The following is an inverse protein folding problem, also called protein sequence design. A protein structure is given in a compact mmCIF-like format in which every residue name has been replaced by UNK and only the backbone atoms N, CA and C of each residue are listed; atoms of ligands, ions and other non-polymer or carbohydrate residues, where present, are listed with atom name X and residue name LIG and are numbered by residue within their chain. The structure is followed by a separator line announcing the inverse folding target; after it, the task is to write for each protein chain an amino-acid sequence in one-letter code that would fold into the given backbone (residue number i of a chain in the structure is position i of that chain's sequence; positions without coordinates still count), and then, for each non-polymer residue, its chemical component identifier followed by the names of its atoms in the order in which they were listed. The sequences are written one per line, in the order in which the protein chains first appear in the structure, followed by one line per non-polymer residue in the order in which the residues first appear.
data_IF_674813490216
#
_entry.id   IF_674813490216
#
_cell.length_a   1.000
_cell.length_b   1.000
_cell.length_c   1.000
_cell.angle_alpha   90.00
_cell.angle_beta   90.00
_cell.angle_gamma   90.00
#
_symmetry.space_group_name_H-M   'P 1'
#
loop_
_entity.id
_entity.type
_entity.pdbx_description
1 polymer ?
#
# COMPACT_ATOMS: atom_id res chain seq x y z
N UNK A 1 44.94 -60.58 -31.91
CA UNK A 1 45.08 -59.43 -32.86
C UNK A 1 43.96 -58.21 -32.94
N UNK A 2 44.48 -56.77 -32.99
CA UNK A 2 43.62 -55.90 -32.68
C UNK A 2 42.68 -55.83 -33.77
N UNK A 3 41.23 -55.38 -33.18
CA UNK A 3 40.12 -55.39 -34.95
C UNK A 3 40.76 -54.29 -35.58
N UNK A 4 40.83 -53.15 -34.69
CA UNK A 4 40.88 -51.58 -35.05
C UNK A 4 42.46 -51.89 -36.09
N UNK A 5 43.06 -52.51 -36.71
CA UNK A 5 44.13 -52.55 -37.62
C UNK A 5 43.41 -53.14 -38.77
N UNK A 6 42.47 -54.32 -38.41
CA UNK A 6 42.18 -55.05 -39.95
C UNK A 6 41.76 -54.02 -41.27
N UNK A 7 42.03 -54.58 -42.39
CA UNK A 7 41.67 -54.02 -43.47
C UNK A 7 40.45 -53.46 -43.60
N UNK A 8 39.21 -54.71 -43.33
CA UNK A 8 38.22 -54.56 -43.58
C UNK A 8 37.35 -53.58 -42.73
N UNK A 9 37.50 -53.18 -41.46
CA UNK A 9 37.53 -52.20 -40.24
C UNK A 9 37.53 -50.51 -40.38
N UNK A 10 38.78 -50.93 -41.05
CA UNK A 10 39.57 -49.51 -41.71
C UNK A 10 38.27 -49.14 -42.96
N UNK A 11 38.44 -50.30 -44.36
CA UNK A 11 36.90 -49.66 -45.36
C UNK A 11 35.31 -49.97 -44.36
N UNK A 12 34.92 -49.85 -43.83
CA UNK A 12 33.83 -49.69 -42.77
C UNK A 12 33.74 -48.53 -42.19
N UNK A 13 34.87 -48.00 -41.54
CA UNK A 13 35.10 -46.67 -41.33
C UNK A 13 35.04 -45.77 -42.30
N UNK A 14 35.39 -46.05 -43.47
CA UNK A 14 35.02 -45.08 -44.64
C UNK A 14 33.98 -44.83 -45.50
N UNK A 15 33.47 -45.85 -45.31
CA UNK A 15 32.10 -46.36 -45.80
C UNK A 15 31.12 -45.76 -45.16
N UNK A 16 31.17 -45.97 -43.47
CA UNK A 16 29.60 -45.82 -42.86
C UNK A 16 28.94 -44.60 -42.77
N UNK A 17 30.15 -43.44 -42.92
CA UNK A 17 29.77 -41.58 -42.99
C UNK A 17 29.20 -41.64 -44.09
N UNK A 18 29.28 -42.39 -45.26
CA UNK A 18 29.13 -41.70 -46.73
C UNK A 18 27.45 -42.46 -46.73
N UNK A 19 27.30 -43.06 -45.51
CA UNK A 19 25.47 -43.48 -45.74
C UNK A 19 24.54 -42.96 -45.43
N UNK A 20 23.98 -42.64 -45.93
CA UNK A 20 22.56 -41.89 -45.64
C UNK A 20 22.04 -42.54 -44.26
N UNK A 21 22.09 -43.76 -44.41
CA UNK A 21 21.48 -44.20 -42.76
C UNK A 21 22.33 -43.81 -41.39
N UNK A 22 23.08 -43.36 -41.66
CA UNK A 22 24.14 -42.91 -40.66
C UNK A 22 24.10 -41.29 -39.97
N UNK A 23 23.81 -40.51 -40.86
CA UNK A 23 22.97 -39.23 -41.14
C UNK A 23 21.89 -39.19 -40.02
N UNK A 24 20.66 -39.90 -40.72
CA UNK A 24 19.85 -39.86 -40.32
C UNK A 24 19.28 -40.34 -38.68
N UNK A 25 20.62 -41.76 -38.53
CA UNK A 25 20.53 -41.31 -36.96
C UNK A 25 21.04 -40.70 -36.18
N UNK A 26 22.12 -39.92 -36.76
CA UNK A 26 22.69 -38.55 -36.10
C UNK A 26 21.10 -37.46 -35.96
N UNK A 27 21.34 -37.31 -36.51
CA UNK A 27 19.30 -36.59 -37.25
C UNK A 27 18.75 -36.84 -36.20
N UNK A 28 17.93 -37.99 -35.69
CA UNK A 28 17.21 -38.98 -35.05
C UNK A 28 17.40 -38.58 -33.43
N UNK A 29 19.21 -38.47 -33.02
CA UNK A 29 19.48 -38.69 -31.86
C UNK A 29 19.45 -37.13 -31.13
N UNK A 30 19.81 -36.25 -32.20
CA UNK A 30 19.90 -34.35 -31.96
C UNK A 30 18.09 -34.10 -32.02
N UNK A 31 17.22 -34.64 -32.46
CA UNK A 31 15.76 -34.60 -32.18
C UNK A 31 15.60 -35.14 -31.05
N UNK A 32 15.27 -36.32 -30.52
CA UNK A 32 15.27 -36.86 -29.04
C UNK A 32 15.82 -35.93 -28.25
N UNK A 33 17.19 -35.71 -28.18
CA UNK A 33 17.61 -34.66 -27.40
C UNK A 33 16.51 -33.33 -27.09
N UNK A 34 16.58 -32.59 -28.14
CA UNK A 34 15.91 -31.33 -28.28
C UNK A 34 14.58 -31.32 -27.95
N UNK A 35 13.72 -32.86 -28.41
CA UNK A 35 12.66 -33.18 -27.74
C UNK A 35 12.61 -33.06 -26.20
N UNK A 36 12.97 -33.84 -25.60
CA UNK A 36 13.31 -34.12 -24.23
C UNK A 36 13.67 -32.68 -23.66
N UNK A 37 14.38 -31.60 -24.19
CA UNK A 37 14.97 -30.39 -23.49
C UNK A 37 13.29 -29.66 -23.50
N UNK A 38 13.00 -29.39 -24.37
CA UNK A 38 11.26 -28.94 -24.99
C UNK A 38 10.46 -29.39 -23.98
N UNK A 39 10.62 -30.47 -23.74
CA UNK A 39 9.06 -30.80 -22.98
C UNK A 39 9.75 -30.86 -21.20
N UNK A 40 10.78 -31.00 -20.92
CA UNK A 40 11.10 -30.41 -19.87
C UNK A 40 11.54 -28.65 -19.26
N UNK A 41 11.57 -27.72 -20.26
CA UNK A 41 11.13 -26.37 -20.32
C UNK A 41 9.79 -26.29 -20.46
N UNK A 42 9.07 -27.04 -21.29
CA UNK A 42 7.83 -27.08 -21.51
C UNK A 42 6.91 -27.12 -19.66
N UNK A 43 7.86 -28.00 -18.97
CA UNK A 43 6.86 -27.99 -17.70
C UNK A 43 7.49 -27.08 -16.62
N UNK A 44 8.41 -26.74 -16.86
CA UNK A 44 8.81 -25.57 -15.81
C UNK A 44 8.19 -24.30 -16.34
N UNK A 45 8.20 -24.49 -17.71
CA UNK A 45 7.10 -23.09 -18.21
C UNK A 45 5.92 -23.15 -17.30
N UNK A 46 4.99 -24.30 -17.59
CA UNK A 46 3.83 -24.21 -16.85
C UNK A 46 3.47 -24.30 -15.13
N UNK A 47 4.82 -24.42 -14.66
CA UNK A 47 5.00 -24.56 -13.72
C UNK A 47 5.24 -23.21 -12.41
N UNK A 48 5.94 -22.44 -13.28
CA UNK A 48 6.14 -20.93 -12.96
C UNK A 48 5.03 -19.95 -13.69
N UNK A 49 4.21 -20.14 -14.89
CA UNK A 49 2.68 -19.80 -15.25
C UNK A 49 2.00 -19.69 -13.92
N UNK A 50 1.69 -21.43 -13.48
CA UNK A 50 0.77 -21.45 -12.80
C UNK A 50 0.73 -20.89 -11.02
N UNK A 51 2.11 -20.40 -10.43
CA UNK A 51 2.78 -19.60 -9.39
C UNK A 51 2.33 -18.52 -9.64
N UNK A 52 2.78 -17.79 -10.93
CA UNK A 52 2.42 -16.47 -11.13
C UNK A 52 0.61 -16.00 -11.35
N UNK A 53 -0.01 -16.75 -11.49
CA UNK A 53 -1.65 -16.81 -11.81
C UNK A 53 -1.99 -16.76 -10.12
N UNK A 54 -1.36 -17.93 -9.46
CA UNK A 54 -1.75 -17.71 -8.21
C UNK A 54 -1.80 -16.33 -7.04
N UNK A 55 0.00 -15.82 -7.16
CA UNK A 55 0.06 -14.61 -6.49
C UNK A 55 -0.94 -13.35 -7.45
N UNK A 56 -1.02 -13.34 -8.70
CA UNK A 56 -2.16 -12.47 -9.37
C UNK A 56 -3.43 -12.44 -8.80
N UNK A 57 -4.28 -13.57 -8.25
CA UNK A 57 -5.47 -13.39 -7.72
C UNK A 57 -5.29 -12.72 -5.95
N UNK A 58 -4.10 -13.43 -5.11
CA UNK A 58 -3.71 -12.77 -3.92
C UNK A 58 -3.65 -11.06 -4.11
N UNK A 59 -2.31 -10.79 -4.88
CA UNK A 59 -2.36 -9.17 -4.93
C UNK A 59 -3.40 -8.73 -5.83
N UNK A 60 -4.36 -8.98 -6.20
CA UNK A 60 -5.76 -8.34 -6.35
C UNK A 60 -6.60 -8.55 -5.42
N UNK A 61 -6.91 -9.33 -5.06
CA UNK A 61 -7.26 -9.18 -3.50
C UNK A 61 -6.93 -8.21 -2.58
N UNK A 62 -6.02 -8.77 -2.27
CA UNK A 62 -4.91 -7.68 -1.10
C UNK A 62 -4.93 -6.01 -1.44
N UNK A 63 -4.96 -5.55 -2.81
CA UNK A 63 -5.64 -4.20 -3.43
C UNK A 63 -6.96 -3.83 -3.09
N UNK A 64 -7.14 -4.97 -3.28
CA UNK A 64 -9.41 -4.38 -3.00
C UNK A 64 -9.21 -4.47 -2.08
N UNK A 65 -9.24 -4.71 -1.12
CA UNK A 65 -9.00 -5.02 0.87
C UNK A 65 -8.30 -3.66 0.76
N UNK A 66 -7.34 -3.10 0.80
CA UNK A 66 -6.56 -1.60 0.65
C UNK A 66 -7.54 -0.49 0.06
N UNK A 67 -8.14 -0.88 -1.05
CA UNK A 67 -9.10 0.22 -1.81
C UNK A 67 -10.07 0.44 -0.84
N UNK A 68 -10.51 -0.94 -0.39
CA UNK A 68 -11.80 -0.66 0.63
C UNK A 68 -11.45 0.19 2.02
N UNK A 69 -10.49 -0.34 2.45
CA UNK A 69 -10.08 0.50 3.94
C UNK A 69 -9.55 1.93 3.29
N UNK A 70 -9.36 2.23 2.67
CA UNK A 70 -8.97 4.00 2.13
C UNK A 70 -10.19 4.35 2.14
N UNK A 71 -10.72 4.17 1.54
CA UNK A 71 -12.15 4.44 1.62
C UNK A 71 -13.07 4.57 2.75
N UNK A 72 -12.81 3.63 3.68
CA UNK A 72 -13.52 3.77 5.02
C UNK A 72 -13.05 4.76 5.51
N UNK A 73 -11.59 4.88 5.57
CA UNK A 73 -10.82 6.01 6.45
C UNK A 73 -10.96 7.44 6.27
N UNK A 74 -10.89 7.47 4.61
CA UNK A 74 -11.60 8.39 3.80
C UNK A 74 -12.85 9.61 4.71
N UNK A 75 -14.09 8.67 4.90
CA UNK A 75 -15.29 8.72 5.55
C UNK A 75 -15.03 9.12 6.89
N UNK A 76 -14.31 8.61 7.76
CA UNK A 76 -14.20 8.70 9.14
C UNK A 76 -13.09 9.66 8.99
N UNK A 77 -12.32 10.21 8.81
CA UNK A 77 -11.80 11.44 8.42
C UNK A 77 -12.63 12.53 8.16
N UNK A 78 -13.66 12.55 6.72
CA UNK A 78 -14.33 13.19 6.84
C UNK A 78 -15.59 14.18 8.27
N UNK A 79 -15.66 12.56 8.80
CA UNK A 79 -16.70 12.54 9.98
C UNK A 79 -15.50 13.63 11.31
N UNK A 80 -14.73 13.63 11.51
CA UNK A 80 -13.76 13.77 12.33
C UNK A 80 -13.42 15.73 11.94
N UNK A 81 -13.37 15.33 10.38
CA UNK A 81 -12.94 17.07 10.02
C UNK A 81 -14.83 17.97 10.35
N UNK A 82 -15.40 17.19 9.64
CA UNK A 82 -17.04 18.00 10.61
C UNK A 82 -17.07 18.14 11.80
N UNK A 83 -16.63 17.39 12.72
CA UNK A 83 -16.84 17.66 14.17
C UNK A 83 -16.14 18.57 15.15
N UNK A 84 -14.74 18.37 14.32
CA UNK A 84 -13.97 19.81 14.30
C UNK A 84 -14.26 21.32 14.17
N UNK A 85 -14.98 20.95 13.02
CA UNK A 85 -15.35 22.87 12.10
C UNK A 85 -16.30 23.13 13.14
N UNK A 86 -17.21 22.05 13.66
CA UNK A 86 -18.20 22.04 14.45
C UNK A 86 -17.93 22.64 16.18
N UNK A 87 -16.96 22.34 16.73
CA UNK A 87 -16.03 22.67 17.80
C UNK A 87 -14.95 23.84 17.53
N UNK A 88 -14.82 24.06 16.53
CA UNK A 88 -14.34 25.70 16.22
C UNK A 88 -15.38 26.52 15.98
N UNK A 89 -16.48 26.56 15.35
CA UNK A 89 -17.77 27.83 15.64
C UNK A 89 -18.32 27.46 16.82
N UNK A 90 -18.16 26.61 17.73
CA UNK A 90 -18.83 26.49 18.98
C UNK A 90 -17.61 27.39 20.13
N UNK A 91 -16.47 26.92 19.73
CA UNK A 91 -15.62 28.07 20.24
C UNK A 91 -15.42 29.07 20.50
N UNK A 92 -15.43 29.94 18.85
CA UNK A 92 -15.62 31.18 18.49
C UNK A 92 -16.80 31.82 19.18
N UNK A 93 -18.19 31.47 18.99
CA UNK A 93 -19.39 31.68 20.32
C UNK A 93 -18.90 31.51 21.23
N UNK A 94 -18.48 30.84 22.22
CA UNK A 94 -17.92 31.10 23.46
C UNK A 94 -17.06 31.87 23.95
N UNK A 95 -15.86 32.18 23.21
CA UNK A 95 -14.81 33.17 23.33
C UNK A 95 -15.97 34.68 23.46
N UNK A 96 -16.94 35.38 22.10
CA UNK A 96 -17.56 36.21 22.05
C UNK A 96 -18.23 35.94 23.11
N UNK A 97 -19.08 34.91 24.11
CA UNK A 97 -20.02 35.38 24.92
C UNK A 97 -19.17 36.26 26.23
N UNK A 98 -17.98 35.36 26.26
CA UNK A 98 -17.08 35.29 27.46
C UNK A 98 -16.31 36.84 27.59
N UNK A 99 -16.09 37.42 26.35
CA UNK A 99 -15.83 38.53 26.39
C UNK A 99 -16.99 39.73 26.85
N UNK A 100 -18.01 39.69 26.41
CA UNK A 100 -19.17 40.32 26.86
C UNK A 100 -19.65 39.99 27.97
N UNK A 101 -19.54 39.18 28.83
CA UNK A 101 -20.00 39.11 30.31
C UNK A 101 -18.62 39.31 31.27
N UNK A 102 -17.16 39.58 30.68
CA UNK A 102 -16.15 39.98 31.76
C UNK A 102 -16.79 41.46 31.38
N UNK A 103 -16.55 42.34 29.97
CA UNK A 103 -16.78 43.56 29.96
C UNK A 103 -18.52 43.84 30.72
N UNK A 104 -19.28 43.12 30.87
CA UNK A 104 -20.60 43.71 31.47
C UNK A 104 -20.21 43.47 33.15
N UNK A 105 -19.25 42.05 33.54
CA UNK A 105 -18.54 42.11 34.86
C UNK A 105 -17.55 43.81 35.69
N UNK A 106 -17.15 44.31 34.67
CA UNK A 106 -16.08 45.25 34.19
C UNK A 106 -17.02 46.41 34.91
N UNK A 107 -17.79 47.09 34.17
CA UNK A 107 -18.63 47.87 34.29
C UNK A 107 -19.57 47.77 35.60
N UNK A 108 -20.23 46.82 36.33
CA UNK A 108 -20.79 46.27 37.19
C UNK A 108 -19.83 46.81 38.51
N UNK A 109 -18.75 46.21 38.40
CA UNK A 109 -17.54 45.97 39.47
C UNK A 109 -17.11 47.72 39.49
N UNK A 110 -17.32 48.84 38.85
CA UNK A 110 -17.12 50.25 38.42
C UNK A 110 -18.21 50.72 39.52
N UNK A 111 -19.60 50.56 38.77
CA UNK A 111 -20.94 50.78 39.42
C UNK A 111 -20.86 51.01 40.85
N UNK A 112 -20.51 49.40 41.20
CA UNK A 112 -20.21 49.20 42.86
C UNK A 112 -19.24 50.25 43.82
N UNK A 113 -17.94 50.13 42.81
CA UNK A 113 -16.97 51.30 43.88
C UNK A 113 -17.28 51.93 43.93
N UNK A 114 -18.41 53.49 42.81
CA UNK A 114 -18.94 54.26 43.14
C UNK A 114 -20.10 54.45 43.84
N UNK A 115 -20.74 53.46 44.13
CA UNK A 115 -21.88 53.46 44.78
C UNK A 115 -21.15 53.25 46.36
N UNK A 116 -20.26 52.38 46.90
CA UNK A 116 -19.24 52.40 47.61
C UNK A 116 -18.91 53.77 48.44
N UNK A 117 -18.54 53.82 47.54
CA UNK A 117 -17.96 55.97 47.24
C UNK A 117 -18.47 56.85 47.95
N UNK A 118 -20.00 57.18 47.34
CA UNK A 118 -20.96 57.79 47.82
C UNK A 118 -22.02 57.48 49.29
N UNK A 119 -21.71 55.95 49.29
CA UNK A 119 -22.35 55.59 50.99
C UNK A 119 -21.38 55.94 51.63
N UNK A 120 -20.30 55.88 51.48
CA UNK A 120 -19.21 56.64 52.68
C UNK A 120 -19.46 57.62 53.00
N UNK A 121 -19.40 58.94 51.65
CA UNK A 121 -19.84 60.28 52.03
C UNK A 121 -21.15 60.33 52.56
N UNK A 122 -22.12 59.88 52.39
CA UNK A 122 -23.68 60.12 53.01
C UNK A 122 -23.64 59.92 54.31
N UNK A 123 -22.95 58.96 54.78
CA UNK A 123 -23.06 58.46 56.15
C UNK A 123 -21.54 59.44 57.18
N UNK A 124 -20.93 59.88 56.31
CA UNK A 124 -19.81 60.94 56.91
C UNK A 124 -20.84 62.16 57.20
N UNK A 125 -21.96 62.57 55.96
CA UNK A 125 -22.80 63.67 55.97
C UNK A 125 -23.58 63.75 57.45
N UNK A 126 -23.73 62.18 57.74
CA UNK A 126 -25.25 62.23 58.88
C UNK A 126 -24.59 61.78 60.26
N UNK A 127 -23.22 62.07 60.49
CA UNK A 127 -22.87 61.71 61.19
C UNK A 127 -22.03 63.12 61.85
N UNK A 128 -21.93 64.51 61.03
CA UNK A 128 -21.77 65.97 61.41
C UNK A 128 -23.56 66.19 61.76
#
# INVERSE_FOLDING_TARGET
MNVKTWPWMKLYFKIKPLLQSAETEKELANMKENYEKMKTDLAKALSTKKQMEEKLVSLTQEKNDLSLQVASEGESLNDAEERCEGLIKSKIQQEAKLKETTERLEDEEEINAELTAKKRKLEDECSE
#
